data_IF_988824466761
#
_entry.id   IF_988824466761
#
_cell.length_a   1.000
_cell.length_b   1.000
_cell.length_c   1.000
_cell.angle_alpha   90.00
_cell.angle_beta   90.00
_cell.angle_gamma   90.00
#
_symmetry.space_group_name_H-M   'P 1'
#
loop_
_entity.id
_entity.type
_entity.pdbx_description
1 polymer ?
#
# COMPACT_ATOMS: atom_id res chain seq x y z
N UNK A 1 6.33 16.32 -15.14
CA UNK A 1 5.92 15.00 -14.79
C UNK A 1 5.86 14.74 -13.30
N UNK A 2 3.68 15.13 -12.55
CA UNK A 2 3.58 15.33 -11.69
C UNK A 2 3.80 13.82 -10.99
N UNK A 3 4.00 13.67 -9.40
CA UNK A 3 4.56 12.42 -8.65
C UNK A 3 3.05 12.09 -8.54
N UNK A 4 2.46 10.42 -9.01
CA UNK A 4 1.26 10.42 -8.58
C UNK A 4 1.89 9.97 -6.58
N UNK A 5 2.81 9.85 -6.27
CA UNK A 5 2.58 9.69 -4.80
C UNK A 5 2.54 10.54 -4.15
N UNK A 6 0.65 9.83 -3.72
CA UNK A 6 0.50 10.69 -2.56
C UNK A 6 1.54 10.53 -1.03
N UNK A 7 1.65 11.53 -0.01
CA UNK A 7 2.77 11.87 0.80
C UNK A 7 2.65 10.54 2.26
N UNK A 8 3.36 10.25 2.56
CA UNK A 8 3.54 8.90 3.56
C UNK A 8 2.35 8.98 4.35
N UNK A 9 1.94 7.57 4.22
CA UNK A 9 1.19 6.74 5.11
C UNK A 9 1.84 6.92 6.47
N UNK A 10 0.70 7.19 7.36
CA UNK A 10 1.28 7.42 8.63
C UNK A 10 0.01 6.49 9.57
N UNK A 11 0.56 5.33 10.07
CA UNK A 11 -0.64 4.49 11.00
C UNK A 11 0.05 4.77 12.37
N UNK A 12 -1.21 5.53 13.19
CA UNK A 12 -0.23 4.97 14.56
C UNK A 12 -1.86 4.68 15.28
N UNK A 13 -1.16 3.30 15.58
CA UNK A 13 -1.96 2.27 16.86
C UNK A 13 -1.46 2.55 18.20
N UNK A 14 -2.91 2.95 18.62
CA UNK A 14 -3.22 3.10 20.16
C UNK A 14 -2.85 1.87 21.04
N UNK A 15 -1.65 1.59 21.52
CA UNK A 15 -0.84 0.74 22.75
C UNK A 15 -2.10 -0.23 23.27
N UNK A 16 -3.26 0.82 23.85
CA UNK A 16 -4.19 0.04 24.35
C UNK A 16 -5.11 -0.77 24.04
N UNK A 17 -5.18 -0.27 22.18
CA UNK A 17 -5.66 -1.50 21.05
C UNK A 17 -5.35 -2.54 21.16
N UNK A 18 -3.64 -2.21 20.70
CA UNK A 18 -3.43 -3.09 20.03
C UNK A 18 -1.87 -3.09 20.67
N UNK A 19 -0.82 -3.95 21.13
CA UNK A 19 0.58 -3.83 21.99
C UNK A 19 1.54 -4.66 21.15
N UNK A 20 1.08 -5.31 20.20
CA UNK A 20 2.11 -6.21 18.73
C UNK A 20 2.63 -4.78 18.32
N UNK A 21 1.80 -3.89 17.59
CA UNK A 21 2.70 -3.05 16.42
C UNK A 21 3.66 -2.25 16.82
N UNK A 22 4.54 -2.50 16.14
CA UNK A 22 5.76 -1.91 16.13
C UNK A 22 6.06 -0.68 16.17
N UNK A 23 6.82 0.58 16.84
CA UNK A 23 6.81 1.72 15.88
C UNK A 23 8.09 1.63 15.07
N UNK A 24 7.89 2.02 13.69
CA UNK A 24 9.35 2.10 12.94
C UNK A 24 8.88 2.71 11.92
N UNK A 25 9.85 2.76 10.46
CA UNK A 25 9.49 3.30 9.40
C UNK A 25 9.89 2.44 8.48
N UNK A 26 8.84 2.15 7.28
CA UNK A 26 9.18 1.08 6.38
C UNK A 26 9.39 2.06 4.85
N UNK A 27 9.96 1.56 4.15
CA UNK A 27 10.06 2.12 2.60
C UNK A 27 9.28 1.19 1.57
N UNK A 28 8.81 0.42 1.89
CA UNK A 28 8.05 -0.97 0.60
C UNK A 28 7.05 0.33 0.39
N UNK A 29 6.35 0.00 -0.41
CA UNK A 29 5.51 0.52 -1.70
C UNK A 29 4.19 -0.02 -1.54
N UNK A 30 3.16 0.73 -0.68
CA UNK A 30 2.00 0.39 -0.44
C UNK A 30 0.50 1.34 -0.84
N UNK A 31 -0.29 0.58 -0.94
CA UNK A 31 -1.46 1.57 -1.26
C UNK A 31 -2.54 2.21 -0.87
N UNK A 32 -3.23 3.40 -0.79
CA UNK A 32 -4.24 3.28 0.09
C UNK A 32 -5.36 2.07 0.09
N UNK A 33 -5.68 1.60 -1.07
CA UNK A 33 -6.29 0.40 -0.55
C UNK A 33 -6.12 -0.64 0.06
N UNK A 34 -4.59 -0.80 0.77
CA UNK A 34 -4.73 -1.53 1.86
C UNK A 34 -5.03 -1.03 3.40
N UNK A 35 -5.40 -0.30 3.12
CA UNK A 35 -5.96 0.20 4.32
C UNK A 35 -6.91 -0.14 5.06
N UNK A 36 -7.90 -0.75 3.79
CA UNK A 36 -9.38 -1.44 4.63
C UNK A 36 -9.04 -2.63 4.97
N UNK A 37 -8.18 -3.48 4.40
CA UNK A 37 -8.51 -4.77 4.58
C UNK A 37 -7.28 -4.62 5.84
N UNK A 38 -6.75 -3.76 6.18
CA UNK A 38 -5.63 -4.16 7.54
C UNK A 38 -6.44 -3.61 8.40
N UNK A 39 -7.85 -2.98 8.82
CA UNK A 39 -8.48 -2.53 9.50
C UNK A 39 -9.53 -3.67 10.08
N UNK A 40 -10.19 -4.30 8.87
CA UNK A 40 -10.72 -5.88 9.32
C UNK A 40 -9.77 -6.92 10.25
N UNK A 41 -8.72 -6.92 9.44
CA UNK A 41 -7.57 -7.92 9.94
C UNK A 41 -7.21 -7.33 11.27
N UNK A 42 -6.92 -6.68 11.63
CA UNK A 42 -6.98 -5.72 13.04
C UNK A 42 -7.86 -5.67 14.12
N UNK A 43 -8.67 -5.64 13.74
CA UNK A 43 -10.01 -5.72 14.51
C UNK A 43 -11.17 -7.16 14.88
N UNK A 44 -9.99 -8.24 13.99
CA UNK A 44 -10.89 -9.77 14.29
C UNK A 44 -12.34 -9.34 12.78
N UNK A 45 -12.78 -8.69 11.75
CA UNK A 45 -13.45 -8.49 11.88
C UNK A 45 -13.91 -9.65 9.74
N UNK A 46 -14.73 -9.80 9.22
CA UNK A 46 -14.90 -10.88 8.63
C UNK A 46 -14.07 -9.77 7.16
N UNK A 47 -13.47 -10.65 6.53
CA UNK A 47 -12.60 -10.17 5.11
C UNK A 47 -13.87 -9.97 4.23
N UNK A 48 -13.06 -9.21 2.90
CA UNK A 48 -13.96 -8.07 2.13
C UNK A 48 -13.50 -8.54 1.00
N UNK A 49 -13.72 -9.93 0.21
CA UNK A 49 -13.41 -10.74 -0.85
C UNK A 49 -13.35 -9.25 -2.09
N UNK A 50 -14.14 -8.95 -1.98
CA UNK A 50 -14.13 -7.51 -3.09
C UNK A 50 -13.42 -6.28 -3.14
N UNK A 51 -12.58 -5.94 -2.29
CA UNK A 51 -11.60 -5.27 -2.01
C UNK A 51 -10.23 -6.17 -2.81
N UNK A 52 -9.21 -5.16 -3.27
CA UNK A 52 -8.34 -5.53 -4.01
C UNK A 52 -7.12 -5.13 -2.75
N UNK A 53 -7.02 -4.54 -2.78
CA UNK A 53 -5.85 -4.42 -1.11
C UNK A 53 -5.43 -5.57 -0.45
N UNK A 54 -4.19 -5.19 0.04
CA UNK A 54 -3.66 -6.35 0.99
C UNK A 54 -3.68 -5.70 2.86
N UNK A 55 -3.59 -6.64 3.34
CA UNK A 55 -3.50 -6.22 4.55
C UNK A 55 -2.11 -5.61 5.28
N UNK A 56 -1.45 -4.17 6.02
CA UNK A 56 -0.55 -4.28 5.88
C UNK A 56 -0.33 -4.62 7.29
N UNK A 57 -1.19 -5.93 7.99
CA UNK A 57 -0.52 -6.39 9.35
C UNK A 57 1.13 -7.05 9.83
N UNK A 58 1.35 -7.49 8.53
CA UNK A 58 2.50 -8.03 8.48
C UNK A 58 3.66 -6.61 8.49
N UNK A 59 3.68 -5.74 8.09
CA UNK A 59 4.46 -4.72 8.15
C UNK A 59 4.60 -3.52 9.76
N UNK A 60 3.39 -3.89 9.94
CA UNK A 60 2.99 -3.23 11.40
C UNK A 60 3.73 -4.44 12.68
N UNK A 61 3.50 -5.57 12.53
CA UNK A 61 3.86 -6.37 13.60
C UNK A 61 5.56 -6.26 13.09
N UNK A 62 5.97 -6.62 11.87
CA UNK A 62 7.49 -6.38 11.67
C UNK A 62 7.74 -5.28 10.56
N UNK A 63 8.67 -4.40 10.60
CA UNK A 63 8.75 -3.60 9.79
C UNK A 63 10.13 -3.90 8.28
N UNK A 64 10.62 -5.15 8.91
CA UNK A 64 11.43 -5.83 8.23
C UNK A 64 10.77 -6.57 7.25
N UNK A 65 9.73 -7.39 7.40
CA UNK A 65 8.89 -8.20 6.78
C UNK A 65 9.27 -7.87 4.89
N UNK A 66 9.03 -8.75 4.20
CA UNK A 66 8.74 -8.62 2.72
C UNK A 66 7.71 -8.10 2.07
N UNK A 67 7.49 -7.16 1.63
CA UNK A 67 6.08 -6.68 0.75
C UNK A 67 6.33 -7.01 -0.51
N UNK A 68 4.99 -8.07 -0.76
CA UNK A 68 5.06 -8.75 -2.40
C UNK A 68 4.21 -7.84 -3.31
N UNK A 69 3.02 -7.45 -2.41
CA UNK A 69 2.18 -6.09 -3.80
C UNK A 69 2.56 -5.19 -3.87
N UNK A 70 2.55 -5.10 -5.21
CA UNK A 70 2.47 -3.83 -5.89
C UNK A 70 1.67 -3.09 -5.54
N UNK A 71 1.97 -1.30 -6.16
CA UNK A 71 0.50 -0.87 -5.79
C UNK A 71 0.29 -0.20 -6.81
N UNK A 72 -0.94 -0.46 -7.35
CA UNK A 72 -1.51 0.23 -9.04
C UNK A 72 -1.98 1.91 -8.57
N UNK A 73 -1.41 2.50 -9.67
CA UNK A 73 -2.53 3.92 -9.35
C UNK A 73 -2.93 4.28 -11.63
N UNK A 74 -4.11 4.39 -11.21
CA UNK A 74 -5.24 5.16 -12.30
C UNK A 74 -5.60 6.37 -12.19
N UNK A 75 -5.57 7.11 -13.59
CA UNK A 75 -5.80 8.47 -13.86
C UNK A 75 -6.48 8.32 -14.57
N UNK A 76 -7.53 9.65 -14.80
CA UNK A 76 -8.45 9.73 -15.42
C UNK A 76 -8.53 9.08 -17.29
N UNK A 77 -6.81 9.86 -17.17
CA UNK A 77 -6.51 10.22 -19.06
C UNK A 77 -5.90 8.05 -19.49
N UNK A 78 -6.49 7.49 -18.78
CA UNK A 78 -6.43 6.17 -18.97
C UNK A 78 -4.47 5.65 -18.40
N UNK A 79 -3.93 6.96 -17.84
CA UNK A 79 -2.67 6.65 -17.52
C UNK A 79 -2.54 5.35 -16.37
N UNK A 80 -2.09 4.48 -16.43
CA UNK A 80 -2.29 3.19 -15.49
C UNK A 80 -0.07 3.04 -15.35
N UNK A 81 0.08 2.87 -14.22
CA UNK A 81 1.36 2.99 -13.29
C UNK A 81 0.93 1.68 -12.66
N UNK A 82 2.37 0.77 -12.32
CA UNK A 82 2.80 -0.06 -11.00
C UNK A 82 4.20 -0.30 -10.62
N UNK A 83 3.89 0.02 -9.41
CA UNK A 83 4.93 0.38 -8.63
C UNK A 83 5.53 -0.58 -7.46
N UNK A 84 6.18 -1.88 -7.99
CA UNK A 84 7.06 -3.01 -6.92
C UNK A 84 8.32 -2.61 -6.86
N UNK A 85 8.58 -2.10 -5.59
CA UNK A 85 9.61 -1.72 -4.82
C UNK A 85 10.25 -0.47 -6.01
N UNK A 86 11.29 -0.16 -6.18
CA UNK A 86 12.01 1.25 -7.36
C UNK A 86 12.61 -0.05 -7.93
N UNK A 87 12.83 0.79 -9.23
CA UNK A 87 12.26 1.59 -10.06
C UNK A 87 10.67 1.85 -10.09
N UNK A 88 9.55 2.58 -10.82
CA UNK A 88 8.41 2.49 -11.07
C UNK A 88 7.91 2.36 -12.75
N UNK A 89 7.18 1.35 -12.67
CA UNK A 89 6.96 1.25 -14.16
C UNK A 89 5.13 2.00 -14.33
N UNK A 90 5.96 2.54 -15.61
CA UNK A 90 4.45 4.00 -15.88
C UNK A 90 3.91 3.28 -17.79
N UNK A 91 2.70 3.14 -17.80
CA UNK A 91 2.22 3.18 -19.14
C UNK A 91 1.18 4.40 -19.51
N UNK A 92 1.70 4.68 -20.48
CA UNK A 92 0.96 6.02 -20.73
C UNK A 92 -0.10 5.85 -21.95
N UNK A 93 -0.57 6.77 -22.49
CA UNK A 93 -2.25 6.65 -23.41
C UNK A 93 -1.82 6.18 -25.01
N UNK A 94 -0.65 6.44 -25.42
CA UNK A 94 -0.09 6.20 -26.42
C UNK A 94 0.97 5.32 -26.86
N UNK A 95 1.09 4.07 -25.51
CA UNK A 95 1.75 2.79 -25.46
C UNK A 95 2.82 2.94 -25.32
N UNK A 96 3.38 4.21 -24.84
CA UNK A 96 5.07 4.28 -24.47
C UNK A 96 4.99 4.10 -23.09
N UNK A 97 6.22 3.48 -22.52
CA UNK A 97 6.94 3.11 -21.33
C UNK A 97 8.13 3.77 -20.65
N UNK A 98 8.22 4.12 -19.53
CA UNK A 98 9.05 4.37 -17.93
C UNK A 98 9.03 3.63 -16.80
N UNK A 99 10.42 3.55 -16.72
CA UNK A 99 10.93 2.87 -15.79
C UNK A 99 11.49 3.61 -14.70
#
# INVERSE_FOLDING_TARGET
MESLRVGPLILKVPKSADSSVKTGAWDQVVSLTDFYPTLLDRCGLPPNDDVVGSSLKPLLDNPSEPWEYPAFTFKEDDHKSVQFGFPRYIEYDDGSMDL
#
